data_IF_670565654603
#
_entry.id   IF_670565654603
#
_cell.length_a   1.000
_cell.length_b   1.000
_cell.length_c   1.000
_cell.angle_alpha   90.00
_cell.angle_beta   90.00
_cell.angle_gamma   90.00
#
_symmetry.space_group_name_H-M   'P 1'
#
loop_
_entity.id
_entity.type
_entity.pdbx_description
1 polymer ?
#
# COMPACT_ATOMS: atom_id res chain seq x y z
N UNK A 1 3.77 24.58 -6.05
CA UNK A 1 4.31 22.94 -5.84
C UNK A 1 3.80 21.57 -6.40
N UNK A 2 4.16 20.62 -6.67
CA UNK A 2 3.72 19.42 -6.79
C UNK A 2 3.46 18.93 -5.40
N UNK A 3 2.34 18.03 -5.10
CA UNK A 3 1.97 17.49 -4.05
C UNK A 3 2.04 15.57 -4.43
N UNK A 4 2.52 15.16 -3.02
CA UNK A 4 3.19 14.04 -2.86
C UNK A 4 2.25 13.01 -2.13
N UNK A 5 2.00 11.94 -1.86
CA UNK A 5 1.25 11.13 -0.79
C UNK A 5 3.03 10.58 -0.05
N UNK A 6 2.74 10.55 1.12
CA UNK A 6 4.16 10.35 2.40
C UNK A 6 2.95 9.56 3.14
N UNK A 7 3.84 8.22 3.20
CA UNK A 7 3.58 7.32 4.33
C UNK A 7 3.11 8.24 5.62
N UNK A 8 2.72 7.93 6.36
CA UNK A 8 2.04 8.35 8.01
C UNK A 8 1.94 7.24 8.94
N UNK A 9 2.79 6.27 8.44
CA UNK A 9 2.87 4.75 9.62
C UNK A 9 3.98 4.57 9.84
N UNK A 10 4.70 3.88 10.99
CA UNK A 10 6.24 3.19 11.11
C UNK A 10 6.20 1.91 9.87
N UNK A 11 7.25 1.73 9.27
CA UNK A 11 8.00 0.55 8.83
C UNK A 11 8.27 -0.32 9.89
N UNK A 12 6.90 -1.83 9.92
CA UNK A 12 7.13 -2.31 10.93
C UNK A 12 7.71 -3.67 10.24
N UNK A 13 8.59 -4.47 11.27
CA UNK A 13 8.89 -6.03 10.45
C UNK A 13 7.71 -6.59 10.20
N UNK A 14 7.71 -6.83 8.69
CA UNK A 14 6.58 -7.03 7.81
C UNK A 14 6.72 -9.05 8.04
N UNK A 15 7.46 -9.17 8.61
CA UNK A 15 7.61 -11.12 8.96
C UNK A 15 6.80 -11.28 10.19
N UNK A 16 6.40 -10.87 10.80
CA UNK A 16 5.89 -11.24 12.59
C UNK A 16 4.53 -11.13 11.92
N UNK A 17 4.13 -9.98 11.83
CA UNK A 17 3.06 -9.82 11.29
C UNK A 17 2.13 -10.56 10.15
N UNK A 18 3.24 -10.91 8.76
CA UNK A 18 3.17 -12.14 7.71
C UNK A 18 2.71 -12.75 8.53
N UNK A 19 3.66 -13.79 9.52
CA UNK A 19 2.90 -15.06 10.32
C UNK A 19 1.77 -15.09 10.47
N UNK A 20 1.61 -14.07 11.99
CA UNK A 20 0.16 -13.78 12.36
C UNK A 20 -1.02 -13.62 11.95
N UNK A 21 -1.21 -12.36 10.66
CA UNK A 21 -2.35 -12.09 9.78
C UNK A 21 -1.78 -12.95 8.47
N UNK A 22 -1.16 -13.54 8.32
CA UNK A 22 -1.39 -14.26 7.12
C UNK A 22 -0.78 -13.44 5.46
N UNK A 23 -1.85 -12.22 5.75
CA UNK A 23 -0.82 -11.33 4.72
C UNK A 23 -0.52 -9.90 5.34
N UNK A 24 0.73 -9.10 4.79
CA UNK A 24 0.83 -8.06 5.06
C UNK A 24 1.60 -6.97 3.66
N UNK A 25 1.67 -5.51 4.02
CA UNK A 25 2.20 -4.86 2.95
C UNK A 25 3.71 -5.19 3.14
N UNK A 26 4.55 -4.81 2.02
CA UNK A 26 5.44 -5.55 1.71
C UNK A 26 5.91 -3.97 1.54
N UNK A 27 5.82 -3.20 0.80
CA UNK A 27 6.36 -2.04 0.76
C UNK A 27 5.43 -1.36 -0.06
N UNK A 28 5.54 0.19 -0.24
CA UNK A 28 4.87 0.92 -1.22
C UNK A 28 6.30 1.05 -2.06
N UNK A 29 5.71 1.21 -3.44
CA UNK A 29 6.32 1.90 -4.69
C UNK A 29 7.02 3.32 -4.38
N UNK A 30 7.84 3.79 -4.56
CA UNK A 30 8.22 5.48 -5.48
C UNK A 30 7.16 6.01 -6.38
N UNK A 31 6.30 6.66 -6.50
CA UNK A 31 5.02 6.79 -7.01
C UNK A 31 6.10 7.44 -8.25
N UNK A 32 5.58 6.95 -9.57
CA UNK A 32 6.07 7.74 -10.39
C UNK A 32 5.96 8.87 -11.10
N UNK A 33 4.65 9.21 -10.75
CA UNK A 33 3.31 10.34 -10.13
C UNK A 33 2.78 10.28 -9.69
N UNK A 34 2.43 11.68 -9.11
CA UNK A 34 1.01 11.88 -8.11
C UNK A 34 -0.07 11.38 -7.95
N UNK A 35 -0.37 10.62 -8.94
CA UNK A 35 -1.62 10.37 -9.24
C UNK A 35 -2.20 8.45 -9.11
N UNK A 36 -0.91 7.93 -8.53
CA UNK A 36 -1.26 6.63 -8.47
C UNK A 36 -0.09 6.13 -7.24
N UNK A 37 -0.63 5.53 -6.38
CA UNK A 37 -0.24 4.62 -5.19
C UNK A 37 -0.23 3.20 -5.62
N UNK A 38 1.18 3.14 -5.69
CA UNK A 38 1.59 1.70 -6.49
C UNK A 38 2.20 0.78 -4.97
N UNK A 39 1.74 -0.38 -4.76
CA UNK A 39 2.39 -1.43 -3.71
C UNK A 39 3.13 -3.11 -3.85
N UNK A 40 3.52 -3.35 -3.08
CA UNK A 40 3.59 -4.32 -2.65
C UNK A 40 2.71 -5.51 -2.10
N UNK A 41 2.67 -6.51 -1.53
CA UNK A 41 1.55 -7.09 -0.54
C UNK A 41 2.07 -8.71 -0.12
N UNK A 42 2.38 -8.67 0.66
CA UNK A 42 3.32 -10.51 1.14
C UNK A 42 1.85 -10.87 1.76
N UNK A 43 1.80 -12.29 1.23
CA UNK A 43 0.66 -13.63 1.52
C UNK A 43 1.68 -15.09 1.72
N UNK A 44 0.96 -15.43 2.90
CA UNK A 44 1.13 -16.91 3.26
C UNK A 44 0.23 -17.62 2.28
N UNK A 45 0.93 -18.23 1.54
CA UNK A 45 0.14 -19.09 0.62
C UNK A 45 -0.31 -20.13 0.74
N UNK A 46 -1.27 -20.52 0.29
CA UNK A 46 -2.22 -21.93 0.79
C UNK A 46 -2.87 -22.72 -0.31
N UNK A 47 -3.07 -23.75 -0.29
CA UNK A 47 -3.54 -24.37 -1.72
C UNK A 47 -5.39 -23.73 -2.22
N UNK A 48 -5.36 -23.79 -3.24
CA UNK A 48 -6.87 -23.17 -4.00
C UNK A 48 -6.94 -21.90 -4.29
N UNK A 49 -8.01 -21.63 -4.84
CA UNK A 49 -8.22 -20.25 -4.70
C UNK A 49 -7.80 -18.89 -3.67
N UNK A 50 -7.03 -18.00 -4.39
CA UNK A 50 -6.18 -16.83 -3.40
C UNK A 50 -7.02 -15.40 -3.80
N UNK A 51 -7.44 -14.43 -3.15
CA UNK A 51 -8.26 -13.15 -3.50
C UNK A 51 -7.24 -12.46 -2.44
N UNK A 52 -6.31 -11.39 -3.33
CA UNK A 52 -5.97 -10.35 -2.48
C UNK A 52 -6.60 -8.96 -2.88
N UNK A 53 -7.13 -8.14 -2.12
CA UNK A 53 -7.76 -6.43 -2.71
C UNK A 53 -7.23 -5.70 -1.49
N UNK A 54 -6.83 -4.36 -2.19
CA UNK A 54 -6.34 -3.53 -1.32
C UNK A 54 -8.06 -3.16 -1.30
N UNK A 55 -8.60 -2.42 0.17
CA UNK A 55 -9.48 -1.41 0.54
C UNK A 55 -9.17 -0.31 0.87
N UNK A 56 -9.61 0.81 -0.02
CA UNK A 56 -9.08 2.21 0.58
C UNK A 56 -10.35 3.02 0.33
N UNK A 57 -10.24 4.71 1.25
CA UNK A 57 -10.64 5.40 1.14
C UNK A 57 -10.36 7.05 1.43
N UNK A 58 -10.71 7.90 1.03
CA UNK A 58 -10.28 9.45 1.20
C UNK A 58 -10.89 10.04 2.05
N UNK A 59 -12.22 9.80 2.90
CA UNK A 59 -13.06 10.62 3.64
C UNK A 59 -13.78 9.57 5.27
N UNK A 60 -12.28 9.51 5.59
CA UNK A 60 -12.35 8.59 6.64
C UNK A 60 -12.91 7.14 7.19
N UNK A 61 -13.12 6.47 5.92
CA UNK A 61 -13.94 5.37 5.69
C UNK A 61 -15.66 5.69 5.59
N UNK A 62 -16.18 6.78 5.43
CA UNK A 62 -17.41 6.82 4.82
C UNK A 62 -18.18 6.16 3.99
N UNK A 63 -16.97 6.20 2.69
CA UNK A 63 -17.08 5.33 1.57
C UNK A 63 -15.86 4.91 1.46
N UNK A 64 -15.56 3.76 0.56
CA UNK A 64 -14.44 2.47 -0.37
C UNK A 64 -14.41 2.18 -1.34
N UNK A 65 -13.38 1.86 -1.81
CA UNK A 65 -13.39 1.16 -3.06
C UNK A 65 -12.22 0.24 -3.00
N UNK A 66 -12.60 -1.01 -3.21
CA UNK A 66 -11.43 -2.32 -3.31
C UNK A 66 -11.44 -2.12 -4.83
N UNK A 67 -10.03 -2.62 -4.71
CA UNK A 67 -9.17 -3.09 -6.03
C UNK A 67 -8.34 -4.35 -5.45
N UNK A 68 -8.79 -4.83 -6.92
CA UNK A 68 -8.25 -6.53 -6.89
C UNK A 68 -6.38 -6.23 -7.32
N UNK A 69 -5.41 -6.67 -5.87
CA UNK A 69 -4.05 -6.96 -6.23
C UNK A 69 -4.13 -8.44 -7.13
N UNK A 70 -2.50 -8.06 -7.66
CA UNK A 70 -2.32 -9.32 -9.18
C UNK A 70 -1.06 -9.89 -8.53
N UNK A 71 -0.85 -11.06 -9.08
CA UNK A 71 -0.11 -11.94 -8.33
C UNK A 71 1.40 -11.70 -9.40
N UNK A 72 2.54 -11.54 -8.36
CA UNK A 72 3.86 -11.56 -9.46
C UNK A 72 4.41 -12.61 -9.50
N UNK A 73 5.73 -12.34 -10.06
CA UNK A 73 6.74 -13.45 -10.20
C UNK A 73 7.39 -13.71 -9.05
N UNK A 74 7.03 -15.07 -8.68
CA UNK A 74 7.73 -15.80 -7.71
C UNK A 74 9.54 -14.96 -7.67
N UNK A 75 10.37 -14.49 -6.72
CA UNK A 75 11.51 -14.32 -6.64
C UNK A 75 11.87 -15.49 -5.80
N UNK A 76 13.71 -16.05 -6.37
CA UNK A 76 13.91 -17.61 -5.99
C UNK A 76 14.16 -17.49 -4.25
N UNK A 77 14.08 -17.06 -3.44
CA UNK A 77 14.25 -16.90 -1.99
C UNK A 77 13.17 -16.28 -1.51
N UNK A 78 11.89 -16.02 -2.05
CA UNK A 78 10.89 -15.39 -1.20
C UNK A 78 9.78 -16.52 -0.56
N UNK A 79 9.60 -16.90 0.37
CA UNK A 79 9.19 -18.04 1.10
C UNK A 79 7.62 -17.57 1.28
N UNK A 80 6.96 -16.40 0.42
CA UNK A 80 5.47 -15.88 0.69
C UNK A 80 5.53 -15.30 -0.93
N UNK A 81 4.19 -15.65 -1.14
CA UNK A 81 3.71 -15.30 -2.42
C UNK A 81 3.51 -13.34 -2.74
N UNK A 82 3.53 -12.92 -3.68
CA UNK A 82 3.75 -11.44 -3.51
C UNK A 82 2.52 -10.88 -4.53
N UNK A 83 1.58 -10.03 -3.94
CA UNK A 83 1.15 -9.49 -4.86
C UNK A 83 1.30 -7.49 -5.21
N UNK A 84 1.17 -7.03 -6.62
CA UNK A 84 0.79 -6.13 -6.88
C UNK A 84 -0.30 -5.28 -6.77
N UNK A 85 -0.19 -3.94 -6.29
CA UNK A 85 -1.28 -2.97 -6.92
C UNK A 85 -0.89 -1.61 -7.07
N UNK A 86 -2.32 -1.30 -7.41
CA UNK A 86 -2.23 0.52 -7.99
C UNK A 86 -3.56 0.79 -7.54
N UNK A 87 -3.52 1.65 -6.59
CA UNK A 87 -4.72 2.83 -6.37
C UNK A 87 -5.16 4.04 -7.06
N UNK A 88 -5.47 4.65 -7.54
CA UNK A 88 -6.01 5.85 -8.71
C UNK A 88 -6.28 6.94 -7.71
N UNK A 89 -5.48 7.98 -7.40
CA UNK A 89 -5.78 9.02 -6.52
C UNK A 89 -6.85 10.05 -7.48
N UNK A 90 -7.45 10.74 -7.22
CA UNK A 90 -8.49 11.68 -7.55
C UNK A 90 -6.95 12.83 -7.89
N UNK A 91 -7.14 13.54 -9.26
CA UNK A 91 -6.54 14.66 -9.07
C UNK A 91 -7.05 16.23 -8.35
N UNK A 92 -8.08 16.39 -8.09
CA UNK A 92 -8.50 17.07 -6.76
C UNK A 92 -8.00 17.06 -5.30
N UNK A 93 -7.15 15.81 -5.53
CA UNK A 93 -6.55 15.91 -3.73
C UNK A 93 -5.80 17.13 -3.67
N UNK A 94 -6.07 17.68 -2.18
CA UNK A 94 -5.75 18.82 -1.58
C UNK A 94 -4.83 18.25 -0.52
N UNK A 95 -4.01 19.81 -0.75
CA UNK A 95 -2.51 20.04 0.89
C UNK A 95 -3.51 19.21 1.72
N UNK A 96 -2.86 18.50 2.92
CA UNK A 96 -3.08 18.27 4.18
C UNK A 96 -4.31 16.57 3.77
N UNK A 97 -5.21 16.77 2.54
CA UNK A 97 -6.03 14.73 2.28
C UNK A 97 -5.28 13.66 2.83
N UNK A 98 -5.75 12.72 3.22
CA UNK A 98 -5.46 11.86 3.51
C UNK A 98 -5.84 10.51 2.94
N UNK A 99 -5.26 9.33 2.28
CA UNK A 99 -6.02 8.48 1.62
C UNK A 99 -5.35 7.26 2.76
N UNK A 100 -6.26 6.48 3.43
CA UNK A 100 -6.19 5.10 4.23
C UNK A 100 -6.72 4.05 3.07
N UNK A 101 -5.51 2.96 3.65
CA UNK A 101 -6.26 1.57 3.30
C UNK A 101 -5.63 0.40 4.03
N UNK A 102 -6.41 -0.87 3.89
CA UNK A 102 -6.39 -1.75 4.23
C UNK A 102 -5.86 -2.84 3.27
N UNK A 103 -5.64 -4.02 3.85
CA UNK A 103 -5.27 -5.17 2.61
C UNK A 103 -6.02 -6.35 3.08
N UNK A 104 -6.69 -7.08 2.43
CA UNK A 104 -7.58 -8.05 2.64
C UNK A 104 -7.31 -9.42 1.65
N UNK A 105 -7.03 -10.56 2.40
CA UNK A 105 -6.65 -11.59 1.77
C UNK A 105 -7.93 -12.88 2.06
N UNK A 106 -8.80 -13.23 1.12
CA UNK A 106 -8.96 -14.43 0.79
C UNK A 106 -8.60 -15.98 0.75
N UNK A 107 -8.63 -16.92 1.11
CA UNK A 107 -8.63 -18.17 1.10
C UNK A 107 -9.85 -19.28 1.70
N UNK A 108 -9.64 -20.21 0.87
CA UNK A 108 -10.05 -21.66 1.60
C UNK A 108 -9.95 -21.28 3.14
N UNK A 109 -8.95 -21.04 3.50
CA UNK A 109 -8.78 -20.67 5.05
C UNK A 109 -9.33 -19.69 6.09
N UNK A 110 -10.08 -18.51 5.32
CA UNK A 110 -10.47 -17.60 6.12
C UNK A 110 -10.22 -16.61 5.25
N UNK A 111 -10.65 -15.10 5.99
CA UNK A 111 -10.33 -14.30 5.69
C UNK A 111 -9.66 -13.27 6.41
N UNK A 112 -8.24 -12.93 6.05
CA UNK A 112 -7.48 -12.14 7.02
C UNK A 112 -7.26 -10.56 6.44
N UNK A 113 -7.26 -9.77 7.16
CA UNK A 113 -7.02 -8.36 7.58
C UNK A 113 -5.80 -7.70 7.71
N UNK A 114 -5.11 -7.09 7.17
CA UNK A 114 -3.46 -6.19 7.48
C UNK A 114 -4.45 -4.90 7.20
N UNK A 115 -4.41 -4.29 8.60
CA UNK A 115 -4.97 -2.80 8.87
C UNK A 115 -3.87 -2.12 9.95
N UNK A 116 -3.25 -2.16 9.25
CA UNK A 116 -2.11 -2.08 10.25
C UNK A 116 -2.13 -1.56 11.52
N UNK A 117 -2.97 -3.02 12.45
CA UNK A 117 -3.07 -2.94 14.05
C UNK A 117 -4.06 -2.47 14.42
N UNK A 118 -5.25 -2.06 13.56
CA UNK A 118 -6.19 -0.85 13.62
C UNK A 118 -6.03 0.49 12.91
N UNK A 119 -4.62 0.86 13.24
CA UNK A 119 -4.48 2.07 12.22
C UNK A 119 -4.73 3.02 10.88
N UNK A 120 -4.52 1.65 10.53
CA UNK A 120 -4.47 1.34 8.32
C UNK A 120 -3.92 2.16 8.24
N UNK A 121 -3.01 1.74 7.08
CA UNK A 121 -2.08 2.46 6.01
C UNK A 121 -2.79 4.05 6.07
N UNK A 122 -1.74 4.94 6.48
CA UNK A 122 -2.50 6.32 5.73
C UNK A 122 -1.21 7.12 4.79
N UNK A 123 -1.62 7.86 4.13
CA UNK A 123 -0.83 8.26 2.96
C UNK A 123 -1.40 9.49 3.30
N UNK A 124 -0.40 10.95 3.54
CA UNK A 124 -1.06 12.20 3.36
C UNK A 124 -0.16 12.80 2.56
N UNK A 125 -1.31 13.63 1.92
CA UNK A 125 -0.96 14.75 0.83
C UNK A 125 0.21 15.98 1.54
N UNK A 126 1.24 16.18 0.90
CA UNK A 126 2.17 17.15 1.45
C UNK A 126 2.54 17.62 -0.17
N UNK A 127 2.73 19.02 0.23
CA UNK A 127 4.09 19.51 -0.80
C UNK A 127 5.62 18.86 -1.35
N UNK A 128 5.76 18.59 -1.99
CA UNK A 128 7.09 18.32 -2.54
C UNK A 128 8.02 19.30 -2.44
N UNK A 129 9.23 18.28 -1.39
CA UNK A 129 10.20 19.64 -1.17
C UNK A 129 10.85 20.20 -1.81
N UNK A 130 11.26 21.10 -2.25
CA UNK A 130 11.79 22.42 -3.60
C UNK A 130 12.84 20.97 -3.96
N UNK A 131 13.09 21.22 -5.72
CA UNK A 131 14.36 20.43 -6.26
C UNK A 131 15.57 20.82 -5.66
N UNK A 132 16.04 20.25 -4.66
CA UNK A 132 17.31 21.01 -4.43
C UNK A 132 17.85 21.64 -5.52
N UNK A 133 18.61 22.91 -5.56
CA UNK A 133 19.49 23.50 -6.37
C UNK A 133 20.06 22.85 -6.67
N UNK A 134 20.44 22.94 -8.31
CA UNK A 134 21.80 22.09 -8.87
C UNK A 134 23.03 22.68 -8.07
N UNK A 135 23.99 21.96 -7.51
CA UNK A 135 25.23 22.21 -6.87
C UNK A 135 25.69 23.47 -7.75
N UNK A 136 26.20 24.71 -7.10
CA UNK A 136 27.10 25.36 -8.24
C UNK A 136 27.85 24.84 -8.42
N UNK A 137 28.27 24.79 -9.65
CA UNK A 137 29.24 24.51 -10.79
C UNK A 137 30.32 25.20 -10.15
N UNK A 138 32.09 24.99 -10.31
CA UNK A 138 33.00 25.67 -9.64
C UNK A 138 33.52 26.77 -11.03
#
# INVERSE_FOLDING_TARGET
PALLLLPEFPEEPGAERLRRQRVCLERLGRPPAPSDVRGTVRVVGCPGAKEVTVRYSFNEWLSFVDVPARPLPAAPDAPAERYGFSLCVPPSLREGAALHFAIRYRSAQGEFWDNNGGRNYTLRCRPAPPAAEPCPKP
#
